data_IF_284293102164
#
_entry.id   IF_284293102164
#
_cell.length_a   1.000
_cell.length_b   1.000
_cell.length_c   1.000
_cell.angle_alpha   90.00
_cell.angle_beta   90.00
_cell.angle_gamma   90.00
#
_symmetry.space_group_name_H-M   'P 1'
#
loop_
_entity.id
_entity.type
_entity.pdbx_description
1 polymer ?
#
# COMPACT_ATOMS: atom_id res chain seq x y z
N UNK A 1 4.62 24.17 -7.32
CA UNK A 1 4.51 23.72 -6.22
C UNK A 1 3.35 22.17 -6.03
N UNK A 2 4.89 21.35 -4.94
CA UNK A 2 3.51 20.24 -4.89
C UNK A 2 2.56 20.83 -3.68
N UNK A 3 1.67 20.60 -3.75
CA UNK A 3 0.50 20.70 -2.85
C UNK A 3 0.78 19.84 -1.60
N UNK A 4 0.90 21.16 -0.52
CA UNK A 4 0.49 20.27 1.00
C UNK A 4 -0.52 19.11 0.70
N UNK A 5 0.23 18.08 0.89
CA UNK A 5 -0.90 16.68 1.64
C UNK A 5 -1.81 16.94 2.84
N UNK A 6 -2.68 17.42 2.96
CA UNK A 6 -3.75 17.60 4.21
C UNK A 6 -4.42 16.27 4.81
N UNK A 7 -3.94 15.40 5.56
CA UNK A 7 -4.49 14.45 6.60
C UNK A 7 -5.24 15.14 7.45
N UNK A 8 -6.18 14.26 8.13
CA UNK A 8 -6.57 13.12 7.24
C UNK A 8 -7.68 13.10 6.11
N UNK A 9 -7.40 11.89 4.73
CA UNK A 9 -7.99 12.02 4.02
C UNK A 9 -9.31 11.17 3.79
N UNK A 10 -10.70 11.68 3.93
CA UNK A 10 -11.79 10.75 3.65
C UNK A 10 -12.38 10.27 2.34
N UNK A 11 -12.29 9.44 2.20
CA UNK A 11 -13.07 8.69 0.80
C UNK A 11 -13.90 7.30 1.16
N UNK A 12 -15.07 7.60 0.63
CA UNK A 12 -16.32 6.71 1.09
C UNK A 12 -16.56 6.70 2.96
N UNK A 13 -16.68 4.97 2.99
CA UNK A 13 -16.48 4.53 4.27
C UNK A 13 -15.19 4.92 5.36
N UNK A 14 -14.42 5.29 4.38
CA UNK A 14 -12.72 5.18 4.94
C UNK A 14 -12.11 6.20 5.03
N UNK A 15 -11.47 6.33 6.39
CA UNK A 15 -10.22 7.55 6.46
C UNK A 15 -8.98 7.02 6.41
N UNK A 16 -7.91 7.77 5.60
CA UNK A 16 -6.63 7.95 5.70
C UNK A 16 -5.70 8.83 6.79
N UNK A 17 -5.15 7.93 7.63
CA UNK A 17 -4.23 9.68 8.33
C UNK A 17 -3.28 8.68 8.41
N UNK A 18 -2.26 9.70 9.35
CA UNK A 18 -0.92 9.50 9.62
C UNK A 18 -1.21 7.95 10.97
N UNK A 19 -0.04 7.11 10.73
CA UNK A 19 0.06 5.99 12.32
C UNK A 19 0.12 7.11 13.38
N UNK A 20 -0.54 6.56 14.19
CA UNK A 20 0.23 7.54 15.73
C UNK A 20 0.35 5.90 16.46
N UNK A 21 0.82 6.47 17.64
CA UNK A 21 1.41 5.38 18.79
C UNK A 21 0.12 4.15 19.09
N UNK A 22 -0.76 4.70 19.41
CA UNK A 22 -1.72 3.57 19.97
C UNK A 22 -2.21 2.50 18.62
N UNK A 23 -2.07 2.67 17.64
CA UNK A 23 -1.65 2.06 16.12
C UNK A 23 -0.76 1.08 16.20
N UNK A 24 0.06 0.87 17.46
CA UNK A 24 1.32 -0.21 17.59
C UNK A 24 0.79 -1.90 17.65
N UNK A 25 -0.63 -2.04 18.48
CA UNK A 25 -0.93 -2.92 18.78
C UNK A 25 -1.65 -3.37 17.77
N UNK A 26 -2.49 -2.87 16.58
CA UNK A 26 -2.89 -3.44 15.51
C UNK A 26 -1.93 -3.35 14.15
N UNK A 27 -0.77 -2.47 14.45
CA UNK A 27 0.49 -3.11 13.60
C UNK A 27 1.06 -4.10 13.54
N UNK A 28 1.03 -4.29 15.16
CA UNK A 28 1.46 -6.19 15.90
C UNK A 28 0.48 -6.94 15.06
N UNK A 29 -0.85 -6.80 14.81
CA UNK A 29 -1.91 -7.96 14.57
C UNK A 29 -1.62 -8.02 13.05
N UNK A 30 -1.42 -6.90 12.05
CA UNK A 30 -0.85 -7.23 10.61
C UNK A 30 0.05 -7.71 10.51
N UNK A 31 1.81 -7.48 11.37
CA UNK A 31 2.59 -8.35 10.72
C UNK A 31 3.61 -9.21 11.64
N UNK A 32 2.69 -9.32 12.41
CA UNK A 32 2.91 -10.48 13.97
C UNK A 32 2.29 -11.81 13.57
N UNK A 33 1.10 -11.85 12.33
CA UNK A 33 0.45 -13.01 11.80
C UNK A 33 1.33 -13.48 10.56
N UNK A 34 1.37 -14.67 10.49
CA UNK A 34 1.55 -15.66 9.39
C UNK A 34 1.05 -15.42 8.07
N UNK A 35 -0.78 -15.97 8.38
CA UNK A 35 -1.30 -15.25 7.30
C UNK A 35 -1.30 -14.13 6.31
N UNK A 36 -1.27 -12.96 7.53
CA UNK A 36 -1.51 -11.45 6.86
C UNK A 36 0.13 -11.32 5.83
N UNK A 37 0.83 -11.72 6.58
CA UNK A 37 2.15 -11.25 5.78
C UNK A 37 2.38 -12.27 4.79
N UNK A 38 1.84 -13.43 4.42
CA UNK A 38 1.85 -14.37 3.28
C UNK A 38 2.29 -13.87 2.23
N UNK A 39 1.95 -13.05 1.69
CA UNK A 39 2.54 -13.06 0.29
C UNK A 39 3.40 -11.39 0.59
N UNK A 40 3.72 -10.96 1.43
CA UNK A 40 4.66 -10.13 1.57
C UNK A 40 5.90 -10.24 1.57
N UNK A 41 7.12 -9.32 1.02
CA UNK A 41 8.06 -9.57 1.14
C UNK A 41 9.31 -9.51 2.71
N UNK A 42 7.79 -9.35 3.67
CA UNK A 42 8.47 -9.33 4.65
C UNK A 42 8.31 -10.49 5.90
N UNK A 43 9.09 -11.05 6.66
CA UNK A 43 8.70 -12.29 7.61
C UNK A 43 7.67 -11.55 8.46
N UNK A 44 7.35 -12.83 9.65
CA UNK A 44 6.56 -12.50 10.99
C UNK A 44 7.66 -11.66 11.52
N UNK A 45 7.18 -10.66 12.34
CA UNK A 45 7.87 -9.51 12.51
C UNK A 45 7.56 -9.72 14.30
N UNK A 46 8.46 -9.94 14.88
CA UNK A 46 8.23 -9.89 16.69
C UNK A 46 9.44 -8.81 17.46
N UNK A 47 9.09 -8.52 18.44
CA UNK A 47 9.54 -7.92 19.64
C UNK A 47 10.26 -6.27 18.99
N UNK A 48 11.53 -5.96 19.24
CA UNK A 48 12.27 -5.34 18.60
C UNK A 48 12.42 -5.04 16.91
N UNK A 49 12.47 -5.79 16.29
CA UNK A 49 12.30 -5.49 14.90
C UNK A 49 11.03 -5.10 14.47
N UNK A 50 9.91 -5.88 14.96
CA UNK A 50 8.13 -5.05 15.03
C UNK A 50 8.26 -3.89 15.23
N UNK A 51 8.93 -3.53 16.53
CA UNK A 51 8.85 -1.89 17.10
C UNK A 51 9.68 -1.03 15.99
N UNK A 52 10.98 -1.53 15.42
CA UNK A 52 11.65 -0.52 14.89
C UNK A 52 10.59 -0.62 13.26
N UNK A 53 10.07 -1.54 12.64
CA UNK A 53 9.25 -1.47 11.78
C UNK A 53 7.78 -0.58 11.40
N UNK A 54 7.41 -0.72 13.16
CA UNK A 54 6.18 0.34 12.49
C UNK A 54 6.76 2.23 13.08
N UNK A 55 7.67 2.57 13.76
CA UNK A 55 8.84 3.57 14.04
C UNK A 55 8.74 4.06 12.73
N UNK A 56 9.70 3.33 11.74
CA UNK A 56 9.75 3.90 10.55
C UNK A 56 8.37 3.69 9.26
N UNK A 57 7.21 3.71 9.92
CA UNK A 57 6.03 3.97 8.98
C UNK A 57 4.99 5.09 9.90
N UNK A 58 6.02 5.43 10.66
CA UNK A 58 5.48 6.72 11.57
C UNK A 58 5.61 7.85 10.30
N UNK A 59 4.22 8.92 9.82
CA UNK A 59 4.49 10.12 9.13
C UNK A 59 5.27 10.97 9.48
N UNK A 60 6.09 11.19 8.21
CA UNK A 60 7.30 12.42 8.34
C UNK A 60 7.41 13.01 6.82
N UNK A 61 6.03 13.06 6.28
CA UNK A 61 5.94 14.30 5.27
C UNK A 61 5.49 12.83 3.56
N UNK A 62 5.67 13.73 2.94
CA UNK A 62 5.56 12.94 1.26
C UNK A 62 7.29 12.26 1.22
N UNK A 63 7.53 10.64 0.82
CA UNK A 63 7.89 10.41 0.13
C UNK A 63 9.22 10.86 -0.53
N UNK A 64 10.21 10.89 -0.92
CA UNK A 64 11.16 11.23 -1.87
C UNK A 64 11.29 10.19 -2.73
N UNK A 65 12.43 10.16 -3.62
CA UNK A 65 12.53 8.95 -4.40
C UNK A 65 13.29 7.91 -3.63
N UNK A 66 12.86 6.58 -3.51
CA UNK A 66 13.27 5.42 -3.02
C UNK A 66 12.62 5.32 -1.76
N UNK A 67 11.87 6.88 -1.39
CA UNK A 67 11.04 6.58 0.51
C UNK A 67 10.01 6.35 0.38
N UNK A 68 9.18 5.60 1.45
CA UNK A 68 7.84 5.58 1.53
C UNK A 68 7.07 6.09 2.59
N UNK A 69 5.85 6.36 1.97
CA UNK A 69 5.44 6.58 3.31
C UNK A 69 3.77 5.64 3.89
N UNK A 70 3.49 5.90 4.49
CA UNK A 70 2.47 4.51 5.36
C UNK A 70 1.17 5.19 5.96
N UNK A 71 0.32 5.10 5.72
CA UNK A 71 -0.75 5.73 6.40
C UNK A 71 -1.88 4.64 6.85
N UNK A 72 -2.93 4.67 7.99
CA UNK A 72 -3.72 3.89 8.47
C UNK A 72 -4.59 4.01 7.73
N UNK A 73 -5.05 2.63 7.91
CA UNK A 73 -6.80 3.06 7.31
C UNK A 73 -7.99 2.90 8.00
N UNK A 74 -8.97 3.14 8.32
CA UNK A 74 -9.70 3.02 9.50
C UNK A 74 -11.72 3.62 9.05
N UNK A 75 -11.95 2.72 9.64
CA UNK A 75 -13.40 3.23 9.22
C UNK A 75 -14.10 3.31 11.21
N UNK A 76 -15.47 4.00 10.93
CA UNK A 76 -16.20 3.78 12.26
C UNK A 76 -14.75 4.22 13.25
N UNK A 77 -13.50 4.55 13.59
CA UNK A 77 -12.74 4.48 14.33
C UNK A 77 -11.94 3.09 14.94
N UNK A 78 -12.08 2.36 13.92
CA UNK A 78 -11.44 0.75 14.23
C UNK A 78 -10.66 1.02 12.62
N UNK A 79 -9.24 0.25 13.36
CA UNK A 79 -8.83 0.07 12.23
C UNK A 79 -8.13 -1.00 11.82
N UNK A 80 -8.11 -1.00 10.31
CA UNK A 80 -8.65 -1.80 9.16
C UNK A 80 -7.43 -2.43 8.19
N UNK A 81 -6.13 -1.43 8.36
CA UNK A 81 -4.56 -2.29 8.21
C UNK A 81 -4.22 -0.77 7.76
N UNK A 82 -3.32 -0.96 7.02
CA UNK A 82 -2.16 -0.15 6.47
C UNK A 82 -2.33 0.15 5.16
N UNK A 83 -1.85 1.03 4.12
CA UNK A 83 -1.25 1.62 2.94
C UNK A 83 -0.52 2.25 3.01
N UNK A 84 0.62 1.75 2.13
CA UNK A 84 1.98 2.50 1.64
C UNK A 84 1.83 3.15 0.16
N UNK A 85 2.28 4.08 -0.28
CA UNK A 85 3.11 4.42 -1.43
C UNK A 85 4.43 5.34 -1.34
N UNK A 86 4.86 5.04 -2.50
CA UNK A 86 6.57 5.66 -2.62
C UNK A 86 6.27 6.24 -3.56
N UNK A 87 7.49 6.95 -4.17
CA UNK A 87 8.31 7.37 -5.62
C UNK A 87 9.32 6.81 -5.96
N UNK A 88 9.26 5.61 -6.95
CA UNK A 88 10.08 4.81 -7.14
C UNK A 88 11.14 5.04 -8.03
N UNK A 89 10.03 5.83 -8.72
CA UNK A 89 11.66 6.85 -10.01
C UNK A 89 10.61 8.25 -10.19
N UNK A 90 11.45 9.14 -9.63
CA UNK A 90 11.17 11.04 -10.18
C UNK A 90 11.12 11.23 -11.25
N UNK A 91 12.52 10.64 -12.23
CA UNK A 91 12.88 11.46 -13.39
C UNK A 91 11.05 11.15 -14.29
N UNK A 92 10.98 9.57 -13.54
CA UNK A 92 9.92 9.33 -14.91
C UNK A 92 8.52 9.35 -14.08
N UNK A 93 8.17 9.77 -12.76
CA UNK A 93 7.52 10.39 -12.34
C UNK A 93 6.32 9.05 -12.31
N UNK A 94 7.17 7.90 -11.29
CA UNK A 94 6.21 6.63 -11.71
C UNK A 94 6.77 6.49 -9.87
N UNK A 95 5.52 6.22 -9.20
CA UNK A 95 4.85 5.84 -8.13
C UNK A 95 4.40 4.50 -7.88
N UNK A 96 4.58 3.80 -6.54
CA UNK A 96 4.26 2.71 -6.25
C UNK A 96 3.41 2.43 -5.03
N UNK A 97 2.49 1.59 -5.13
CA UNK A 97 1.38 1.29 -4.01
C UNK A 97 1.54 0.16 -3.48
N UNK A 98 1.06 -0.28 -2.27
CA UNK A 98 1.48 -1.29 -1.66
C UNK A 98 0.49 -1.41 -0.12
N UNK A 99 -0.37 -2.35 0.30
CA UNK A 99 -1.36 -2.34 1.33
C UNK A 99 -1.00 -3.84 1.95
N UNK A 100 -1.74 -3.79 3.12
CA UNK A 100 -1.88 -4.74 3.95
C UNK A 100 -3.48 -4.45 4.98
N UNK A 101 -4.13 -5.46 5.05
CA UNK A 101 -5.44 -5.46 5.72
C UNK A 101 -5.49 -6.35 6.63
N UNK A 102 -6.08 -5.94 7.84
CA UNK A 102 -6.66 -7.23 9.02
C UNK A 102 -8.03 -8.02 8.14
N UNK A 103 -7.63 -9.32 8.60
CA UNK A 103 -8.70 -10.47 7.42
C UNK A 103 -10.19 -10.13 7.94
N UNK A 104 -10.38 -9.39 9.32
CA UNK A 104 -11.52 -9.34 9.26
C UNK A 104 -12.46 -8.39 8.66
N UNK A 105 -10.97 -7.22 7.82
CA UNK A 105 -11.92 -5.75 7.33
C UNK A 105 -11.78 -6.30 5.33
N UNK A 106 -12.06 -7.73 5.34
CA UNK A 106 -12.23 -8.40 3.91
C UNK A 106 -13.73 -8.26 3.53
N UNK A 107 -13.87 -8.31 2.44
CA UNK A 107 -15.05 -8.27 1.87
C UNK A 107 -15.84 -7.28 1.29
N UNK A 108 -15.84 -6.11 2.39
CA UNK A 108 -16.41 -4.68 2.43
C UNK A 108 -15.80 -3.80 1.53
N UNK A 109 -14.80 -3.93 1.06
CA UNK A 109 -14.51 -3.04 0.00
C UNK A 109 -13.15 -1.87 0.33
N UNK A 110 -13.17 -1.65 1.23
CA UNK A 110 -12.55 -0.82 2.49
C UNK A 110 -10.60 -1.11 1.73
N UNK A 111 -10.14 -1.95 0.67
CA UNK A 111 -9.18 -1.61 0.78
C UNK A 111 -9.16 -1.31 -1.12
N UNK A 112 -10.26 -1.57 -1.36
CA UNK A 112 -10.69 -1.06 -3.08
C UNK A 112 -10.48 0.62 -2.58
N UNK A 113 -11.71 0.74 -2.02
CA UNK A 113 -11.66 2.55 -1.27
C UNK A 113 -10.01 2.98 -0.78
N UNK A 114 -9.20 2.32 0.16
CA UNK A 114 -8.15 2.95 0.11
C UNK A 114 -6.88 3.17 -0.58
N UNK A 115 -7.23 2.40 -1.62
CA UNK A 115 -5.83 1.92 -2.63
C UNK A 115 -6.41 3.09 -3.98
N UNK A 116 -7.94 3.58 -3.92
CA UNK A 116 -8.24 4.70 -4.86
C UNK A 116 -8.06 5.69 -4.48
N UNK A 117 -8.13 6.04 -3.40
CA UNK A 117 -7.75 7.53 -2.31
C UNK A 117 -6.12 7.40 -2.39
N UNK A 118 -5.50 6.19 -2.66
CA UNK A 118 -4.31 6.58 -2.42
C UNK A 118 -3.06 6.79 -3.99
N UNK A 119 -3.84 6.36 -4.62
CA UNK A 119 -3.58 6.44 -6.24
C UNK A 119 -4.01 7.83 -6.66
N UNK A 120 -5.13 8.28 -6.36
CA UNK A 120 -5.65 10.25 -6.36
C UNK A 120 -4.76 10.71 -6.10
N UNK A 121 -4.02 10.39 -4.97
CA UNK A 121 -3.33 11.24 -3.94
C UNK A 121 -1.67 10.85 -5.19
N UNK A 122 -1.53 10.33 -5.35
CA UNK A 122 -0.13 9.88 -6.26
C UNK A 122 -0.52 11.07 -7.34
N UNK A 123 -1.44 10.73 -8.21
CA UNK A 123 -1.57 11.63 -9.54
C UNK A 123 -1.65 13.37 -8.88
N UNK A 124 -2.25 13.43 -8.23
CA UNK A 124 -2.88 15.18 -7.58
C UNK A 124 -1.68 15.29 -6.90
N UNK A 125 -1.12 15.27 -5.71
CA UNK A 125 0.04 15.50 -4.88
C UNK A 125 1.11 15.57 -5.22
N UNK A 126 1.85 13.97 -5.62
CA UNK A 126 3.25 13.96 -5.78
C UNK A 126 3.36 13.93 -8.17
N UNK A 127 2.24 14.46 -8.35
CA UNK A 127 1.94 14.33 -9.82
C UNK A 127 2.81 13.24 -10.67
N UNK A 128 2.44 11.99 -10.49
CA UNK A 128 2.63 11.16 -10.75
C UNK A 128 2.33 10.88 -12.29
N UNK A 129 3.00 10.50 -13.38
CA UNK A 129 2.56 9.88 -14.73
C UNK A 129 2.04 8.41 -14.01
N UNK A 130 2.48 7.93 -13.35
CA UNK A 130 2.41 6.42 -13.54
C UNK A 130 2.43 5.61 -12.12
N UNK A 131 1.47 4.86 -11.76
CA UNK A 131 1.08 4.44 -10.45
C UNK A 131 1.12 3.27 -10.62
N UNK A 132 2.21 1.91 -10.10
CA UNK A 132 2.39 0.71 -10.08
C UNK A 132 2.32 -0.09 -8.69
N UNK A 133 1.47 -1.38 -8.88
CA UNK A 133 1.69 -2.11 -7.77
C UNK A 133 2.30 -3.49 -8.27
N UNK A 134 3.02 -4.11 -7.27
CA UNK A 134 3.96 -5.43 -7.43
C UNK A 134 3.42 -6.50 -6.59
N UNK A 135 3.11 -7.08 -6.74
CA UNK A 135 2.20 -8.66 -5.95
C UNK A 135 3.20 -9.61 -6.17
N UNK A 136 3.13 -10.35 -5.44
CA UNK A 136 3.66 -11.76 -5.44
C UNK A 136 1.92 -12.52 -6.34
N UNK A 137 2.73 -13.24 -7.52
CA UNK A 137 1.95 -13.86 -8.49
C UNK A 137 0.95 -14.60 -7.82
N UNK A 138 0.86 -15.37 -6.73
CA UNK A 138 -0.14 -16.13 -6.01
C UNK A 138 -0.90 -14.80 -5.47
N UNK A 139 -0.88 -13.91 -5.22
CA UNK A 139 -1.96 -13.27 -4.17
C UNK A 139 -2.96 -12.80 -5.74
N UNK A 140 -3.84 -13.46 -5.77
CA UNK A 140 -5.19 -13.21 -6.63
C UNK A 140 -5.86 -11.93 -5.74
N UNK A 141 -5.94 -11.93 -4.41
CA UNK A 141 -6.92 -10.94 -4.15
C UNK A 141 -6.63 -9.65 -4.53
N UNK A 142 -4.96 -9.37 -4.40
CA UNK A 142 -4.30 -7.87 -4.96
C UNK A 142 -4.38 -7.88 -6.40
N UNK A 143 -4.21 -8.95 -6.96
CA UNK A 143 -4.42 -9.11 -8.50
C UNK A 143 -5.84 -8.72 -9.11
N UNK A 144 -6.87 -8.94 -8.07
CA UNK A 144 -8.06 -8.71 -8.60
C UNK A 144 -8.15 -7.18 -7.98
N UNK A 145 -7.94 -6.68 -7.07
CA UNK A 145 -8.36 -5.33 -6.36
C UNK A 145 -7.53 -4.64 -7.76
N UNK A 146 -6.40 -5.05 -8.13
CA UNK A 146 -6.15 -3.54 -8.96
C UNK A 146 -6.15 -3.81 -10.21
N UNK A 147 -6.83 -5.09 -11.28
CA UNK A 147 -7.86 -4.84 -12.38
C UNK A 147 -8.75 -4.16 -12.14
N UNK A 148 -9.63 -4.44 -11.05
CA UNK A 148 -11.04 -3.45 -10.62
C UNK A 148 -10.89 -2.36 -10.38
N UNK A 149 -9.37 -1.82 -10.31
CA UNK A 149 -8.92 -0.11 -10.15
C UNK A 149 -8.79 -0.05 -11.47
N UNK A 150 -8.36 -0.82 -12.58
CA UNK A 150 -8.03 -0.34 -13.63
C UNK A 150 -7.15 -0.55 -13.78
N UNK A 151 -5.98 -1.04 -13.42
CA UNK A 151 -4.73 -1.46 -13.59
C UNK A 151 -4.74 -2.21 -14.46
N UNK A 152 -3.70 -2.26 -15.37
CA UNK A 152 -3.53 -3.49 -16.27
C UNK A 152 -2.11 -3.93 -16.25
N UNK A 153 -2.09 -5.46 -15.83
CA UNK A 153 -0.97 -6.30 -15.69
C UNK A 153 -0.03 -6.11 -17.09
N UNK A 154 1.22 -5.80 -16.59
CA UNK A 154 2.20 -5.34 -17.81
C UNK A 154 3.61 -6.16 -17.64
N UNK A 155 3.88 -6.96 -16.73
CA UNK A 155 5.04 -7.68 -16.16
C UNK A 155 4.50 -9.15 -15.39
N UNK A 156 4.97 -10.29 -15.69
CA UNK A 156 5.36 -11.26 -14.86
C UNK A 156 6.80 -11.59 -14.84
N UNK A 157 7.15 -11.94 -13.99
CA UNK A 157 9.15 -12.38 -13.71
C UNK A 157 8.87 -13.53 -12.87
N UNK A 158 9.41 -14.65 -13.48
CA UNK A 158 9.67 -16.03 -13.06
C UNK A 158 10.83 -16.27 -11.98
N UNK A 159 10.39 -16.47 -10.62
CA UNK A 159 11.83 -16.85 -9.63
C UNK A 159 12.17 -15.41 -9.56
N UNK A 160 11.28 -14.28 -9.50
CA UNK A 160 12.52 -12.86 -9.55
C UNK A 160 12.15 -12.94 -7.85
N UNK A 161 11.86 -13.02 -7.09
CA UNK A 161 12.15 -12.56 -5.37
C UNK A 161 12.67 -14.08 -4.75
N UNK A 162 13.40 -13.57 -4.25
CA UNK A 162 13.89 -15.36 -3.27
C UNK A 162 12.97 -14.38 -1.50
N UNK A 163 11.86 -15.20 -1.18
CA UNK A 163 11.08 -14.71 -0.62
C UNK A 163 11.14 -15.70 0.86
N UNK A 164 11.31 -15.91 2.13
CA UNK A 164 11.09 -16.92 2.97
C UNK A 164 11.46 -18.33 2.47
N UNK A 165 12.21 -17.98 2.25
CA UNK A 165 13.41 -19.59 1.44
C UNK A 165 12.50 -20.22 0.37
N UNK A 166 12.31 -19.59 -0.38
CA UNK A 166 11.38 -19.80 -1.45
C UNK A 166 11.89 -19.22 -2.82
N UNK A 167 11.99 -19.33 -4.19
CA UNK A 167 11.41 -18.51 -5.01
C UNK A 167 10.15 -18.29 -5.82
N UNK A 168 9.69 -17.02 -5.72
CA UNK A 168 8.54 -16.30 -5.83
C UNK A 168 8.37 -15.83 -7.27
N UNK A 169 7.24 -15.56 -8.21
CA UNK A 169 6.99 -14.95 -9.29
C UNK A 169 6.28 -13.78 -8.81
N UNK A 170 6.94 -12.49 -9.75
CA UNK A 170 6.35 -10.79 -9.21
C UNK A 170 5.56 -11.07 -10.03
N UNK A 171 4.26 -10.38 -10.16
CA UNK A 171 3.45 -9.80 -11.10
C UNK A 171 3.73 -8.20 -10.87
N UNK A 172 3.32 -7.58 -11.85
CA UNK A 172 3.35 -5.76 -12.22
C UNK A 172 2.09 -5.23 -12.56
N UNK A 173 1.74 -4.84 -11.78
CA UNK A 173 0.32 -3.83 -12.47
C UNK A 173 0.89 -2.20 -12.83
N UNK A 174 0.07 -1.93 -13.70
CA UNK A 174 0.22 -0.47 -13.50
C UNK A 174 -1.18 0.05 -14.04
N UNK A 175 -1.57 1.63 -13.80
CA UNK A 175 -1.83 2.88 -14.46
C UNK A 175 -1.29 4.24 -15.11
N UNK A 176 -1.77 4.63 -16.08
CA UNK A 176 -1.23 6.35 -16.20
C UNK A 176 -2.53 7.07 -16.09
N UNK A 177 -1.85 8.13 -15.97
CA UNK A 177 -2.67 9.26 -15.05
C UNK A 177 -3.96 9.67 -15.74
N UNK A 178 -3.65 9.40 -17.29
CA UNK A 178 -4.63 9.70 -18.61
C UNK A 178 -5.57 8.85 -18.13
N UNK A 179 -5.57 7.82 -18.13
CA UNK A 179 -6.60 6.28 -17.84
C UNK A 179 -7.35 6.52 -16.82
N UNK A 180 -7.17 7.30 -15.54
CA UNK A 180 -7.40 7.33 -14.33
C UNK A 180 -8.18 8.15 -14.23
N UNK A 181 -9.89 7.25 -13.63
CA UNK A 181 -11.12 7.96 -13.67
C UNK A 181 -11.39 7.66 -12.39
N UNK A 182 -11.22 9.08 -11.79
CA UNK A 182 -11.40 9.72 -10.77
C UNK A 182 -13.32 9.79 -10.23
N UNK A 183 -13.72 9.00 -9.15
CA UNK A 183 -15.01 8.32 -9.22
C UNK A 183 -15.80 9.63 -8.22
#
# INVERSE_FOLDING_TARGET
MPSELSLPIDSGEIRLRALVESDFADHARLFGQPDVVRYLYEDVLEGEELRTHFEKRLWTGLPAEGEWANLAVVADDQFLGEIGFGVSDATHRTCEVGYVFLPESGGRGFATQATRATVQLCFDVLNAHRVIARLDARNERSAALAERLGFRREAHYVENEYVKGEWTDEVVYAVLAREWVSA
#
